data_IF_172100938316
#
_entry.id   IF_172100938316
#
_cell.length_a   1.000
_cell.length_b   1.000
_cell.length_c   1.000
_cell.angle_alpha   90.00
_cell.angle_beta   90.00
_cell.angle_gamma   90.00
#
_symmetry.space_group_name_H-M   'P 1'
#
loop_
_entity.id
_entity.type
_entity.pdbx_description
1 polymer ?
#
# COMPACT_ATOMS: atom_id res chain seq x y z
N UNK A 1 12.24 -7.92 3.72
CA UNK A 1 12.23 -7.14 2.72
C UNK A 1 11.12 -6.93 2.62
N UNK A 2 10.22 -5.27 2.78
CA UNK A 2 9.35 -5.22 2.77
C UNK A 2 8.47 -4.79 1.36
N UNK A 3 7.30 -5.48 0.46
CA UNK A 3 7.04 -5.56 -0.82
C UNK A 3 5.50 -4.51 -0.67
N UNK A 4 5.34 -3.17 -1.38
CA UNK A 4 4.34 -2.75 -1.57
C UNK A 4 3.73 -2.42 -3.01
N UNK A 5 2.43 -2.83 -3.14
CA UNK A 5 1.45 -2.43 -3.91
C UNK A 5 1.09 -1.03 -4.31
N UNK A 6 1.57 -0.47 -5.23
CA UNK A 6 0.78 0.83 -6.02
C UNK A 6 0.46 0.39 -6.84
N UNK A 7 -1.03 1.24 -7.00
CA UNK A 7 -1.62 2.05 -7.93
C UNK A 7 -1.89 2.90 -8.38
N UNK A 8 -1.42 3.36 -10.10
CA UNK A 8 -1.20 4.24 -10.19
C UNK A 8 -2.45 5.00 -11.01
N UNK A 9 -1.96 6.25 -11.30
CA UNK A 9 -3.53 6.74 -12.32
C UNK A 9 -4.73 6.75 -11.69
N UNK A 10 -4.65 6.83 -10.40
CA UNK A 10 -6.36 6.97 -9.88
C UNK A 10 -6.90 7.90 -10.64
N UNK A 11 -6.52 9.44 -10.91
CA UNK A 11 -7.39 10.17 -11.88
C UNK A 11 -7.98 9.66 -13.27
N UNK A 12 -7.67 8.48 -13.87
CA UNK A 12 -8.00 7.62 -15.03
C UNK A 12 -9.01 7.54 -14.95
N UNK A 13 -9.47 6.59 -13.56
CA UNK A 13 -10.46 5.88 -13.32
C UNK A 13 -11.90 6.45 -12.78
N UNK A 14 -12.48 5.65 -14.04
CA UNK A 14 -14.04 5.93 -14.28
C UNK A 14 -14.38 4.54 -14.49
N UNK A 15 -15.74 5.01 -13.99
CA UNK A 15 -16.72 3.70 -14.69
C UNK A 15 -17.30 4.10 -16.45
N UNK A 16 -17.00 5.07 -16.57
CA UNK A 16 -16.77 5.32 -18.20
C UNK A 16 -15.70 4.85 -18.98
N UNK A 17 -14.81 4.50 -18.46
CA UNK A 17 -13.56 4.01 -18.98
C UNK A 17 -14.11 2.45 -20.01
N UNK A 18 -14.06 2.60 -21.57
CA UNK A 18 -14.52 0.89 -21.82
C UNK A 18 -13.76 0.15 -21.68
N UNK A 19 -12.37 0.74 -21.35
CA UNK A 19 -11.15 -0.59 -20.73
C UNK A 19 -11.64 -1.38 -19.89
N UNK A 20 -12.77 -1.20 -18.68
CA UNK A 20 -12.99 -1.08 -17.18
C UNK A 20 -11.51 -0.58 -16.48
N UNK A 21 -12.15 -0.64 -15.18
CA UNK A 21 -11.06 0.34 -13.92
C UNK A 21 -11.19 -1.10 -13.46
N UNK A 22 -9.85 -1.05 -12.30
CA UNK A 22 -9.70 -1.84 -11.42
C UNK A 22 -10.14 -1.31 -10.43
N UNK A 23 -11.39 -1.58 -9.26
CA UNK A 23 -11.79 -1.44 -8.10
C UNK A 23 -10.78 -1.42 -6.87
N UNK A 24 -10.77 -0.54 -5.99
CA UNK A 24 -10.23 -0.56 -4.55
C UNK A 24 -10.18 -2.25 -3.98
N UNK A 25 -11.34 -2.60 -4.21
CA UNK A 25 -12.05 -3.68 -3.37
C UNK A 25 -10.45 -5.08 -4.30
N UNK A 26 -10.43 -4.80 -5.54
CA UNK A 26 -9.69 -6.01 -6.75
C UNK A 26 -8.32 -5.74 -6.23
N UNK A 27 -7.65 -4.34 -5.76
CA UNK A 27 -6.50 -3.92 -5.73
C UNK A 27 -5.99 -4.34 -4.41
N UNK A 28 -6.93 -4.14 -3.33
CA UNK A 28 -6.62 -5.08 -2.26
C UNK A 28 -6.88 -6.51 -1.83
N UNK A 29 -8.02 -7.10 -2.28
CA UNK A 29 -7.66 -8.60 -3.01
C UNK A 29 -6.39 -9.14 -3.58
N UNK A 30 -5.59 -8.27 -4.54
CA UNK A 30 -4.97 -8.68 -4.71
C UNK A 30 -3.30 -8.99 -4.52
N UNK A 31 -3.24 -7.74 -3.67
CA UNK A 31 -2.18 -7.03 -2.71
C UNK A 31 -2.27 -8.30 -1.51
N UNK A 32 -3.40 -9.01 -1.09
CA UNK A 32 -3.58 -9.91 0.14
C UNK A 32 -3.11 -11.12 -0.61
N UNK A 33 -3.42 -11.67 -1.55
CA UNK A 33 -2.94 -12.70 -2.68
C UNK A 33 -1.24 -12.87 -3.21
N UNK A 34 -1.10 -11.53 -3.08
CA UNK A 34 0.53 -11.02 -3.35
C UNK A 34 1.01 -11.09 -2.26
N UNK A 35 0.55 -11.61 -1.16
CA UNK A 35 1.63 -11.39 0.07
C UNK A 35 2.11 -9.99 0.54
N UNK A 36 1.77 -8.96 -0.04
CA UNK A 36 2.15 -7.40 -0.07
C UNK A 36 2.08 -6.94 1.40
N UNK A 37 2.47 -6.56 1.82
CA UNK A 37 2.22 -5.64 3.55
C UNK A 37 1.68 -4.51 2.99
N UNK A 38 1.42 -3.94 2.08
CA UNK A 38 0.46 -2.94 1.83
C UNK A 38 -0.31 -2.94 0.64
N UNK A 39 -1.20 -2.18 0.52
CA UNK A 39 -2.09 -1.56 -0.86
C UNK A 39 -1.98 -0.06 -0.58
N UNK A 40 -1.47 0.80 -1.76
CA UNK A 40 -1.99 2.16 -1.79
C UNK A 40 -2.24 2.65 -3.17
N UNK A 41 -2.83 3.98 -3.07
CA UNK A 41 -3.45 4.09 -4.25
C UNK A 41 -3.10 6.04 -4.18
N UNK A 42 -2.53 6.34 -5.80
CA UNK A 42 -2.62 7.62 -5.71
C UNK A 42 -2.42 8.08 -7.69
N UNK A 43 -2.28 9.67 -7.48
CA UNK A 43 -2.25 10.01 -8.96
C UNK A 43 -0.45 10.69 -8.83
N UNK A 44 0.60 10.90 -9.94
CA UNK A 44 1.00 11.23 -10.11
C UNK A 44 0.95 12.71 -10.66
N UNK A 45 -0.04 12.84 -11.56
CA UNK A 45 -0.56 13.62 -12.36
C UNK A 45 -1.30 14.57 -12.03
N UNK A 46 -2.54 14.30 -10.49
CA UNK A 46 -3.16 15.35 -9.94
C UNK A 46 -2.60 15.37 -8.63
N UNK A 47 -1.74 14.92 -8.36
CA UNK A 47 -1.14 14.80 -7.13
C UNK A 47 -1.78 14.44 -6.15
N UNK A 48 -3.14 13.72 -5.95
CA UNK A 48 -3.74 12.80 -5.34
C UNK A 48 -3.51 11.87 -4.55
N UNK A 49 -3.34 12.07 -2.87
CA UNK A 49 -2.62 10.65 -2.10
C UNK A 49 -1.43 10.98 -2.35
N UNK A 50 -0.34 11.44 -2.89
CA UNK A 50 0.92 10.96 -3.41
C UNK A 50 1.61 11.50 -1.93
N UNK A 51 1.69 12.46 -1.15
CA UNK A 51 1.77 12.68 0.12
C UNK A 51 1.75 11.76 1.05
N UNK A 52 0.72 11.14 1.46
CA UNK A 52 0.14 9.90 2.20
C UNK A 52 1.02 8.82 1.71
N UNK A 53 0.71 8.55 0.33
CA UNK A 53 1.67 6.90 -0.39
C UNK A 53 3.43 6.87 0.19
N UNK A 54 3.88 8.55 -0.13
CA UNK A 54 5.37 8.61 0.65
C UNK A 54 5.86 8.42 2.05
N UNK A 55 5.04 8.82 2.58
CA UNK A 55 4.45 8.79 4.15
C UNK A 55 4.47 7.42 4.40
N UNK A 56 3.88 6.53 4.18
CA UNK A 56 3.48 5.14 4.25
C UNK A 56 4.41 4.27 4.03
N UNK A 57 5.22 4.40 2.53
CA UNK A 57 6.75 3.77 2.04
C UNK A 57 7.67 4.30 3.08
N UNK A 58 8.13 5.56 3.71
CA UNK A 58 8.47 5.85 4.57
C UNK A 58 8.71 4.89 6.11
N UNK A 59 7.58 5.09 6.54
CA UNK A 59 6.55 4.90 7.78
C UNK A 59 7.22 2.72 7.87
N UNK A 60 7.23 2.71 6.72
CA UNK A 60 7.25 0.85 6.16
C UNK A 60 8.55 0.59 6.81
N UNK A 61 9.49 1.66 5.67
CA UNK A 61 10.79 1.39 5.44
C UNK A 61 11.59 1.39 6.74
N UNK A 62 11.36 2.33 7.84
CA UNK A 62 11.65 2.33 9.27
C UNK A 62 11.04 1.49 10.03
N UNK A 63 9.75 1.13 9.81
CA UNK A 63 9.75 -0.69 11.00
C UNK A 63 10.44 -1.37 9.90
N UNK A 64 10.59 -1.57 9.04
CA UNK A 64 11.22 -2.72 9.00
C UNK A 64 12.90 -2.74 9.21
N UNK A 65 13.74 -1.63 9.37
CA UNK A 65 14.96 -1.55 9.70
C UNK A 65 15.25 -1.32 11.48
N UNK A 66 14.04 -1.79 12.09
CA UNK A 66 13.91 -1.43 13.51
C UNK A 66 14.00 -0.64 14.23
N UNK A 67 13.89 0.61 13.61
CA UNK A 67 13.68 1.91 13.87
C UNK A 67 12.66 2.69 14.59
N UNK A 68 11.49 2.49 14.41
CA UNK A 68 10.29 2.42 15.29
C UNK A 68 9.93 2.10 17.01
N UNK A 69 10.14 3.31 17.46
CA UNK A 69 10.31 3.29 18.80
C UNK A 69 8.70 2.99 19.59
N UNK A 70 7.50 2.21 18.61
CA UNK A 70 6.46 2.26 19.12
C UNK A 70 6.48 0.45 19.19
N UNK A 71 6.53 -0.14 20.24
CA UNK A 71 5.72 -1.27 20.73
C UNK A 71 5.71 -2.74 19.45
N UNK A 72 6.67 -3.11 19.61
CA UNK A 72 6.59 -4.89 19.66
C UNK A 72 8.02 -5.26 20.21
N UNK A 73 7.57 -5.67 21.31
CA UNK A 73 8.52 -6.16 22.38
C UNK A 73 8.17 -8.30 22.10
N UNK A 74 7.61 -8.33 21.37
CA UNK A 74 6.85 -9.26 20.37
C UNK A 74 7.29 -10.05 19.10
N UNK A 75 8.49 -9.62 18.55
CA UNK A 75 8.44 -10.61 17.60
C UNK A 75 7.58 -9.84 15.69
N UNK A 76 6.36 -9.05 15.86
CA UNK A 76 5.86 -8.22 15.16
C UNK A 76 5.81 -7.06 14.46
N UNK A 77 6.72 -6.89 15.01
CA UNK A 77 7.12 -5.06 14.68
C UNK A 77 7.60 -4.85 13.24
N UNK A 78 8.29 -6.12 12.30
CA UNK A 78 8.70 -6.02 10.97
C UNK A 78 7.56 -6.43 10.42
N UNK A 79 7.45 -5.66 9.07
CA UNK A 79 6.22 -6.36 8.31
C UNK A 79 6.92 -7.94 7.51
N UNK A 80 5.90 -8.74 7.96
CA UNK A 80 6.22 -9.85 7.59
C UNK A 80 5.98 -10.77 6.74
N UNK A 81 5.60 -12.10 6.91
CA UNK A 81 5.64 -13.35 5.14
C UNK A 81 3.98 -13.15 4.93
N UNK A 82 3.78 -11.52 5.22
CA UNK A 82 2.65 -11.63 3.61
C UNK A 82 1.35 -11.69 4.23
N UNK A 83 0.80 -10.34 4.48
CA UNK A 83 -0.53 -10.32 4.97
C UNK A 83 -1.44 -8.92 4.77
N UNK A 84 -1.09 -8.41 3.79
CA UNK A 84 -2.25 -6.99 3.91
C UNK A 84 -3.72 -7.02 4.73
N UNK A 85 -3.26 -6.31 5.67
CA UNK A 85 -4.08 -6.45 6.85
C UNK A 85 -5.46 -5.00 6.19
N UNK A 86 -6.67 -5.44 6.56
CA UNK A 86 -7.58 -4.68 6.03
C UNK A 86 -7.51 -3.20 7.31
N UNK A 87 -7.25 -2.27 7.29
CA UNK A 87 -7.24 -1.38 7.87
C UNK A 87 -8.63 -1.02 8.48
#
# INVERSE_FOLDING_TARGET
MPILLLALKRDLRSEKDPNGIIYPQEGHRIAQELRCDRYMECSSMTGELVAEVWEDISRTAVLAVGGGKNGADDGSGGLSEGGCELM
#
